data_IF_759307584302
#
_entry.id   IF_759307584302
#
_cell.length_a   1.000
_cell.length_b   1.000
_cell.length_c   1.000
_cell.angle_alpha   90.00
_cell.angle_beta   90.00
_cell.angle_gamma   90.00
#
_symmetry.space_group_name_H-M   'P 1'
#
loop_
_entity.id
_entity.type
_entity.pdbx_description
1 polymer ?
#
# COMPACT_ATOMS: atom_id res chain seq x y z
N UNK A 1 1.32 -24.86 -25.16
CA UNK A 1 2.65 -24.70 -23.91
C UNK A 1 2.51 -24.21 -23.53
N UNK A 2 2.42 -22.07 -23.74
CA UNK A 2 2.11 -21.08 -23.09
C UNK A 2 0.86 -20.86 -22.20
N UNK A 3 -0.44 -21.72 -22.24
CA UNK A 3 -1.66 -21.87 -21.70
C UNK A 3 -1.20 -22.64 -20.30
N UNK A 4 -0.51 -23.75 -20.45
CA UNK A 4 -0.80 -24.20 -19.52
C UNK A 4 0.07 -24.03 -18.23
N UNK A 5 1.22 -23.32 -18.38
CA UNK A 5 2.56 -22.15 -17.42
C UNK A 5 1.49 -21.55 -16.82
N UNK A 6 0.61 -20.23 -17.88
CA UNK A 6 -0.37 -19.19 -17.55
C UNK A 6 -1.15 -19.82 -16.59
N UNK A 7 -1.76 -20.79 -16.75
CA UNK A 7 -2.69 -21.68 -15.24
C UNK A 7 -1.71 -21.80 -14.37
N UNK A 8 -0.70 -22.85 -14.33
CA UNK A 8 -0.09 -22.91 -13.03
C UNK A 8 0.44 -21.68 -12.33
N UNK A 9 1.11 -20.44 -12.98
CA UNK A 9 1.32 -19.88 -12.59
C UNK A 9 -0.29 -18.87 -11.73
N UNK A 10 -1.03 -18.74 -12.27
CA UNK A 10 -2.60 -18.46 -11.77
C UNK A 10 -2.76 -19.16 -10.72
N UNK A 11 -2.53 -20.45 -10.20
CA UNK A 11 -3.15 -20.94 -9.29
C UNK A 11 -2.00 -20.67 -7.69
N UNK A 12 -0.63 -20.99 -8.75
CA UNK A 12 0.29 -20.76 -7.53
C UNK A 12 0.04 -18.76 -6.83
N UNK A 13 -0.30 -18.34 -7.56
CA UNK A 13 -0.82 -16.92 -7.50
C UNK A 13 -1.79 -17.05 -6.33
N UNK A 14 -2.85 -17.41 -6.80
CA UNK A 14 -4.03 -17.48 -5.95
C UNK A 14 -3.96 -18.69 -4.85
N UNK A 15 -2.90 -19.50 -4.66
CA UNK A 15 -2.83 -20.40 -3.64
C UNK A 15 -1.71 -19.78 -2.38
N UNK A 16 -0.86 -18.83 -3.00
CA UNK A 16 -0.07 -18.02 -2.08
C UNK A 16 -0.25 -17.33 -0.63
N UNK A 17 0.11 -17.60 0.13
CA UNK A 17 -0.49 -16.99 1.76
C UNK A 17 0.15 -15.61 1.52
N UNK A 18 0.70 -15.06 0.57
CA UNK A 18 0.40 -13.24 0.57
C UNK A 18 -0.37 -13.22 -0.36
N UNK A 19 -0.89 -13.62 -1.42
CA UNK A 19 -2.11 -13.24 -1.53
C UNK A 19 -3.81 -13.37 -1.24
N UNK A 20 -3.13 -13.40 0.43
CA UNK A 20 -4.63 -13.07 1.23
C UNK A 20 -5.30 -11.69 1.40
N UNK A 21 -5.06 -10.87 1.04
CA UNK A 21 -5.64 -9.89 1.05
C UNK A 21 -6.15 -9.07 -0.50
N UNK A 22 -5.68 -10.21 -1.93
CA UNK A 22 -5.89 -10.46 -3.16
C UNK A 22 -7.16 -10.95 -3.35
N UNK A 23 -6.89 -12.07 -2.37
CA UNK A 23 -8.40 -13.02 -1.96
C UNK A 23 -9.73 -12.47 -2.17
N UNK A 24 -9.15 -12.01 -1.00
CA UNK A 24 -10.27 -10.90 -0.24
C UNK A 24 -10.96 -10.27 -1.01
N UNK A 25 -10.19 -9.39 -1.98
CA UNK A 25 -10.63 -8.44 -3.43
C UNK A 25 -11.27 -9.47 -4.48
N UNK A 26 -11.00 -10.46 -4.77
CA UNK A 26 -11.56 -11.52 -5.80
C UNK A 26 -12.47 -11.87 -5.25
N UNK A 27 -13.05 -12.36 -4.11
CA UNK A 27 -13.89 -13.41 -3.80
C UNK A 27 -15.57 -12.48 -2.86
N UNK A 28 -14.43 -11.55 -1.98
CA UNK A 28 -15.80 -11.08 -0.79
C UNK A 28 -16.06 -9.49 -1.95
N UNK A 29 -15.57 -8.63 -2.20
CA UNK A 29 -16.39 -7.58 -2.90
C UNK A 29 -14.91 -6.79 -3.24
N UNK A 30 -15.01 -5.97 -4.46
CA UNK A 30 -14.48 -4.64 -5.14
C UNK A 30 -14.51 -3.73 -3.31
N UNK A 31 -13.10 -3.14 -3.26
CA UNK A 31 -12.70 -2.00 -2.58
C UNK A 31 -13.64 -1.14 -2.75
N UNK A 32 -14.46 -0.23 -1.98
CA UNK A 32 -15.16 0.50 -2.29
C UNK A 32 -15.05 1.80 -2.80
N UNK A 33 -13.43 2.28 -2.24
CA UNK A 33 -12.70 3.22 -2.97
C UNK A 33 -12.33 2.91 -4.49
N UNK A 34 -12.71 1.62 -5.27
CA UNK A 34 -12.89 1.32 -6.45
C UNK A 34 -14.10 2.17 -7.32
N UNK A 35 -15.09 1.38 -6.03
CA UNK A 35 -16.57 1.73 -6.64
C UNK A 35 -16.67 3.33 -7.33
N UNK A 36 -16.83 4.20 -6.71
CA UNK A 36 -17.05 5.52 -7.16
C UNK A 36 -16.49 6.34 -8.08
N UNK A 37 -16.37 7.44 -8.46
CA UNK A 37 -16.10 8.71 -9.37
C UNK A 37 -15.06 9.17 -9.07
N UNK A 38 -14.06 8.52 -8.51
CA UNK A 38 -12.72 9.09 -7.83
C UNK A 38 -11.67 8.82 -9.00
N UNK A 39 -10.59 10.33 -9.14
CA UNK A 39 -9.80 10.01 -10.37
C UNK A 39 -9.16 8.62 -10.28
N UNK A 40 -8.98 8.17 -11.42
CA UNK A 40 -7.90 7.20 -11.44
C UNK A 40 -6.34 7.26 -11.01
N UNK A 41 -5.80 8.62 -10.49
CA UNK A 41 -4.86 8.66 -10.49
C UNK A 41 -4.75 8.77 -8.50
N UNK A 42 -5.94 8.73 -7.43
CA UNK A 42 -6.10 9.00 -6.39
C UNK A 42 -6.68 7.77 -6.26
N UNK A 43 -7.05 6.35 -6.82
CA UNK A 43 -7.54 4.80 -6.85
C UNK A 43 -6.24 4.53 -6.74
N UNK A 44 -5.57 4.85 -7.88
CA UNK A 44 -4.14 4.27 -7.68
C UNK A 44 -3.30 4.75 -6.60
N UNK A 45 -2.74 6.19 -5.89
CA UNK A 45 -2.46 6.51 -4.99
C UNK A 45 -2.88 5.43 -3.88
N UNK A 46 -4.33 5.31 -3.64
CA UNK A 46 -4.91 4.48 -2.36
C UNK A 46 -4.11 3.12 -2.33
N UNK A 47 -4.38 2.18 -3.91
CA UNK A 47 -3.91 0.83 -4.12
C UNK A 47 -2.55 0.91 -3.43
N UNK A 48 -1.63 1.81 -4.29
CA UNK A 48 0.19 1.74 -3.89
C UNK A 48 0.38 1.47 -1.86
N UNK A 49 -0.44 2.52 -0.93
CA UNK A 49 -0.62 2.27 0.25
C UNK A 49 -1.04 1.45 0.68
N UNK A 50 -2.25 0.70 0.38
CA UNK A 50 -3.03 -1.07 0.65
C UNK A 50 -1.75 -1.96 0.36
N UNK A 51 -1.15 -1.80 -0.60
CA UNK A 51 0.06 -2.81 -0.91
C UNK A 51 0.92 -2.35 -0.95
N UNK A 52 1.53 -1.40 0.40
CA UNK A 52 3.01 -0.90 0.69
C UNK A 52 3.92 -0.64 -0.13
N UNK A 53 3.36 -0.17 -1.54
CA UNK A 53 4.51 -0.28 -2.80
C UNK A 53 4.94 1.09 -2.41
N UNK A 54 3.99 2.48 -1.07
CA UNK A 54 5.08 3.68 -1.44
C UNK A 54 6.09 3.82 -0.17
N UNK A 55 6.17 2.38 0.43
CA UNK A 55 7.08 2.93 1.51
C UNK A 55 8.81 2.17 0.86
N UNK A 56 9.54 2.15 1.07
CA UNK A 56 11.12 1.56 1.02
C UNK A 56 11.56 0.55 1.64
N UNK A 57 10.77 0.41 2.89
CA UNK A 57 10.72 -0.79 3.36
C UNK A 57 10.29 -2.28 2.74
N UNK A 58 9.50 -2.08 2.45
CA UNK A 58 8.44 -2.91 1.61
C UNK A 58 9.54 -3.76 0.49
N UNK A 59 11.13 -2.98 0.23
CA UNK A 59 11.69 -3.22 -0.86
C UNK A 59 12.59 -4.13 -0.14
N UNK A 60 12.23 -5.22 -0.01
CA UNK A 60 13.21 -5.95 0.75
C UNK A 60 14.84 -6.60 -0.17
N UNK A 61 14.83 -6.31 -1.32
CA UNK A 61 16.04 -6.49 -2.52
C UNK A 61 17.00 -4.85 -2.31
N UNK A 62 16.55 -4.56 -1.63
CA UNK A 62 17.59 -2.96 -1.49
C UNK A 62 18.34 -3.34 -0.17
N UNK A 63 19.62 -2.81 -0.05
CA UNK A 63 20.11 -2.16 1.08
C UNK A 63 19.78 -1.37 2.60
N UNK A 64 20.12 -1.89 3.37
CA UNK A 64 19.20 -1.46 4.54
C UNK A 64 19.36 0.04 4.52
N UNK A 65 20.24 1.07 4.26
CA UNK A 65 20.19 1.92 4.53
C UNK A 65 19.30 2.66 3.51
N UNK A 66 19.25 2.39 2.10
CA UNK A 66 18.21 2.44 1.21
C UNK A 66 16.75 2.14 1.73
N UNK A 67 16.22 1.42 2.91
CA UNK A 67 15.50 1.16 3.33
C UNK A 67 15.12 2.17 4.42
N UNK A 68 15.78 3.13 4.72
CA UNK A 68 15.63 3.84 5.72
C UNK A 68 14.38 4.83 5.12
N UNK A 69 13.74 5.45 6.56
CA UNK A 69 12.48 6.35 6.14
C UNK A 69 12.91 7.64 5.77
N UNK A 70 12.49 8.36 4.21
CA UNK A 70 12.93 9.45 3.51
C UNK A 70 12.71 10.84 4.62
N UNK A 71 12.46 10.66 5.83
CA UNK A 71 11.83 11.80 7.01
C UNK A 71 13.16 11.94 7.87
N UNK A 72 13.06 10.36 8.78
CA UNK A 72 13.90 10.44 9.64
C UNK A 72 15.28 9.49 9.26
N UNK A 73 15.33 8.85 8.13
CA UNK A 73 16.93 8.73 7.95
C UNK A 73 17.14 7.44 9.24
N UNK A 74 16.71 7.18 9.85
CA UNK A 74 17.13 6.50 11.03
C UNK A 74 16.76 4.69 10.85
N UNK A 75 15.00 4.87 11.14
CA UNK A 75 14.31 3.39 11.02
C UNK A 75 13.69 3.59 9.07
N UNK A 76 13.40 1.38 9.28
CA UNK A 76 12.98 1.44 8.18
C UNK A 76 11.63 2.07 7.67
N UNK A 77 11.32 2.64 6.54
CA UNK A 77 10.21 2.62 6.19
C UNK A 77 9.03 2.83 5.85
N UNK A 78 8.14 2.23 6.85
CA UNK A 78 7.10 1.77 7.20
C UNK A 78 5.68 2.67 7.41
N UNK A 79 4.66 2.05 6.98
CA UNK A 79 3.19 3.00 7.18
C UNK A 79 3.01 3.13 8.70
N UNK A 80 3.22 2.39 9.32
CA UNK A 80 3.07 2.92 10.97
C UNK A 80 3.85 3.85 11.29
N UNK A 81 5.35 3.72 11.09
CA UNK A 81 6.48 4.69 11.46
C UNK A 81 5.93 6.04 10.50
N UNK A 82 5.44 6.24 9.16
CA UNK A 82 5.25 7.38 8.82
C UNK A 82 4.04 7.58 9.41
N UNK A 83 2.80 7.19 9.63
CA UNK A 83 1.58 7.85 10.46
C UNK A 83 1.89 8.17 12.32
N UNK A 84 2.50 7.72 13.08
CA UNK A 84 3.08 7.50 14.49
C UNK A 84 4.24 8.81 14.69
N UNK A 85 5.32 8.36 13.40
CA UNK A 85 6.04 9.49 13.87
C UNK A 85 6.53 10.59 12.80
N UNK A 86 5.71 10.94 11.53
CA UNK A 86 6.02 12.10 11.27
C UNK A 86 4.94 13.24 11.51
N UNK A 87 5.70 14.50 11.60
CA UNK A 87 4.64 15.08 12.73
C UNK A 87 3.68 16.11 11.55
N UNK A 88 3.85 15.83 10.05
CA UNK A 88 2.42 15.73 9.50
C UNK A 88 1.68 15.42 9.24
N UNK A 89 1.53 13.91 9.84
CA UNK A 89 0.49 12.87 9.89
C UNK A 89 0.20 12.28 11.06
N UNK A 90 0.77 12.59 12.26
CA UNK A 90 1.20 12.16 13.39
C UNK A 90 -0.43 12.53 13.92
N UNK A 91 -1.14 11.43 13.86
CA UNK A 91 -2.46 11.58 14.81
C UNK A 91 -3.65 11.42 14.04
N UNK A 92 -3.54 11.93 12.83
CA UNK A 92 -4.35 12.19 11.47
C UNK A 92 -5.73 10.90 11.20
N UNK A 93 -4.76 9.64 11.65
CA UNK A 93 -5.56 8.47 11.21
C UNK A 93 -5.11 7.46 11.57
N UNK A 94 -5.54 6.66 12.34
CA UNK A 94 -5.77 5.37 12.45
C UNK A 94 -5.33 4.66 11.61
N UNK A 95 -3.94 3.50 11.17
CA UNK A 95 -3.76 2.28 10.39
C UNK A 95 -4.80 2.15 9.96
N UNK A 96 -5.84 1.56 10.48
CA UNK A 96 -7.30 1.00 9.78
C UNK A 96 -8.07 1.71 8.81
N UNK A 97 -8.39 2.94 8.83
CA UNK A 97 -8.97 3.93 8.68
C UNK A 97 -7.90 4.40 7.53
N UNK A 98 -6.42 4.51 7.58
CA UNK A 98 -5.10 5.32 6.65
C UNK A 98 -5.65 3.74 5.33
N UNK A 99 -5.42 3.23 5.27
CA UNK A 99 -5.42 1.82 4.51
C UNK A 99 -6.53 0.95 3.92
N UNK A 100 -7.50 1.78 4.92
CA UNK A 100 -9.24 1.17 4.92
C UNK A 100 -10.21 1.29 3.09
N UNK A 101 -10.54 0.60 3.48
CA UNK A 101 -11.45 0.69 2.04
C UNK A 101 -12.21 1.13 0.97
N UNK A 102 -12.55 2.07 2.34
CA UNK A 102 -13.57 3.47 1.93
C UNK A 102 -12.68 4.78 1.47
N UNK A 103 -11.27 4.26 1.18
CA UNK A 103 -10.08 4.91 0.89
C UNK A 103 -10.05 6.64 1.94
N UNK A 104 -10.27 6.56 2.74
CA UNK A 104 -10.67 8.01 3.77
C UNK A 104 -9.20 8.47 3.82
N UNK A 105 -8.16 7.78 3.63
CA UNK A 105 -6.82 8.18 4.07
C UNK A 105 -6.63 8.83 2.71
N UNK A 106 -6.82 9.36 1.85
CA UNK A 106 -6.81 10.03 0.66
C UNK A 106 -6.04 10.96 0.36
N UNK A 107 -6.10 11.96 1.67
CA UNK A 107 -6.15 13.72 1.88
C UNK A 107 -4.32 13.37 2.37
N UNK A 108 -4.41 12.69 3.46
CA UNK A 108 -3.10 12.36 4.31
C UNK A 108 -2.27 11.55 3.44
N UNK A 109 -2.57 10.76 2.36
CA UNK A 109 -1.84 10.12 1.65
C UNK A 109 -0.74 10.78 0.53
N UNK A 110 -1.71 12.21 -0.34
CA UNK A 110 -1.50 13.38 -0.82
C UNK A 110 -0.33 14.46 -0.26
N UNK A 111 -0.57 14.55 0.88
CA UNK A 111 0.63 15.34 2.03
C UNK A 111 1.64 14.66 2.44
N UNK A 112 1.79 13.40 2.62
CA UNK A 112 2.73 12.47 2.78
C UNK A 112 3.71 12.69 1.51
N UNK A 113 2.75 12.55 0.43
CA UNK A 113 3.79 12.12 -0.94
C UNK A 113 4.79 13.97 -1.35
N UNK A 114 3.89 14.57 -0.98
CA UNK A 114 4.80 16.23 -0.87
C UNK A 114 5.66 16.82 0.48
N UNK A 115 5.78 16.15 1.43
CA UNK A 115 6.83 15.93 2.59
C UNK A 115 7.70 15.20 2.19
N UNK A 116 7.63 14.02 1.35
CA UNK A 116 8.70 12.86 1.24
C UNK A 116 9.60 13.50 0.19
N UNK A 117 8.59 14.63 -1.07
CA UNK A 117 9.88 15.17 -1.92
C UNK A 117 10.86 16.06 -1.61
#
# INVERSE_FOLDING_TARGET
IENKEKKERRVKVSESRHNCNYKSIMTEKLPKYLEGKRKRKDKSLIDRYRCESETKGSQYWREVEDRSSRIYLVEEESIFHILKECEETKNELRTEKFIGEEGRGLETMKKIGKTRK
#
